data_IF_497018868666
#
_entry.id   IF_497018868666
#
_cell.length_a   1.000
_cell.length_b   1.000
_cell.length_c   1.000
_cell.angle_alpha   90.00
_cell.angle_beta   90.00
_cell.angle_gamma   90.00
#
_symmetry.space_group_name_H-M   'P 1'
#
loop_
_entity.id
_entity.type
_entity.pdbx_description
1 polymer ?
#
# COMPACT_ATOMS: atom_id res chain seq x y z
N UNK A 1 5.97 -27.97 -23.10
CA UNK A 1 5.52 -26.67 -22.52
C UNK A 1 6.37 -25.45 -22.96
N UNK A 2 5.45 -24.57 -23.05
CA UNK A 2 6.37 -23.03 -23.43
C UNK A 2 6.85 -22.45 -22.57
N UNK A 3 8.14 -22.13 -22.52
CA UNK A 3 8.74 -21.03 -21.46
C UNK A 3 8.05 -20.18 -20.95
N UNK A 4 6.80 -19.61 -21.70
CA UNK A 4 6.09 -17.91 -21.87
C UNK A 4 5.01 -18.77 -20.66
N UNK A 5 4.96 -20.03 -20.41
CA UNK A 5 3.80 -20.29 -19.22
C UNK A 5 4.54 -20.35 -18.16
N UNK A 6 5.39 -21.01 -18.08
CA UNK A 6 5.96 -20.69 -16.85
C UNK A 6 6.42 -19.40 -16.30
N UNK A 7 6.82 -18.24 -17.15
CA UNK A 7 7.42 -17.69 -17.00
C UNK A 7 5.55 -16.97 -16.35
N UNK A 8 4.71 -16.60 -17.06
CA UNK A 8 3.14 -15.72 -16.45
C UNK A 8 2.86 -16.97 -15.19
N UNK A 9 3.16 -18.44 -14.81
CA UNK A 9 2.50 -18.79 -13.49
C UNK A 9 3.58 -18.03 -12.45
N UNK A 10 4.87 -18.14 -12.32
CA UNK A 10 5.94 -17.40 -11.90
C UNK A 10 5.49 -15.76 -11.61
N UNK A 11 4.80 -15.13 -12.10
CA UNK A 11 4.87 -13.82 -12.42
C UNK A 11 3.47 -13.76 -11.17
N UNK A 12 2.24 -14.87 -11.83
CA UNK A 12 1.20 -14.83 -10.74
C UNK A 12 1.36 -15.11 -9.72
N UNK A 13 1.99 -16.14 -9.43
CA UNK A 13 2.44 -16.72 -8.01
C UNK A 13 3.19 -15.79 -7.12
N UNK A 14 4.16 -14.85 -7.64
CA UNK A 14 4.57 -13.89 -6.99
C UNK A 14 3.88 -13.26 -6.79
N UNK A 15 2.80 -12.58 -7.49
CA UNK A 15 1.62 -11.44 -7.17
C UNK A 15 0.79 -12.20 -6.61
N UNK A 16 0.42 -13.77 -6.16
CA UNK A 16 -0.16 -13.70 -5.06
C UNK A 16 0.60 -13.85 -3.34
N UNK A 17 1.58 -14.56 -3.68
CA UNK A 17 2.22 -14.60 -2.56
C UNK A 17 3.15 -13.04 -1.47
N UNK A 18 2.54 -11.85 -2.73
CA UNK A 18 3.21 -11.08 -2.18
C UNK A 18 1.54 -9.93 -0.99
N UNK A 19 0.37 -10.62 -2.36
CA UNK A 19 -0.87 -10.43 -1.16
C UNK A 19 -1.32 -11.18 -0.50
N UNK A 20 -0.47 -12.38 -0.37
CA UNK A 20 -0.80 -12.99 1.23
C UNK A 20 -0.39 -12.40 2.44
N UNK A 21 1.25 -12.20 1.76
CA UNK A 21 1.98 -11.64 2.86
C UNK A 21 1.37 -10.09 3.49
N UNK A 22 0.88 -9.05 2.30
CA UNK A 22 0.00 -7.96 2.74
C UNK A 22 -1.02 -7.95 3.80
N UNK A 23 -1.98 -9.19 3.48
CA UNK A 23 -3.35 -9.27 4.37
C UNK A 23 -3.01 -8.74 5.63
N UNK A 24 -2.66 -9.38 6.44
CA UNK A 24 -2.41 -8.93 7.90
C UNK A 24 -2.00 -7.74 8.47
N UNK A 25 -1.29 -7.21 7.60
CA UNK A 25 -0.75 -5.82 7.73
C UNK A 25 -1.93 -4.92 7.06
N UNK A 26 -2.68 -4.85 6.06
CA UNK A 26 -3.10 -4.20 5.66
C UNK A 26 -4.71 -4.29 6.98
N UNK A 27 -5.46 -5.41 7.10
CA UNK A 27 -6.29 -4.98 8.20
C UNK A 27 -5.93 -4.30 9.41
N UNK A 28 -4.48 -3.86 9.98
CA UNK A 28 -4.07 -3.26 10.73
C UNK A 28 -4.89 -1.24 10.38
N UNK A 29 -4.20 -1.12 8.97
CA UNK A 29 -4.05 -0.25 8.66
C UNK A 29 -5.53 0.32 7.78
N UNK A 30 -6.17 -0.93 7.15
CA UNK A 30 -7.08 -0.49 6.53
C UNK A 30 -8.60 -0.62 7.23
N UNK A 31 -9.82 0.26 7.24
CA UNK A 31 -10.59 0.18 7.38
C UNK A 31 -11.57 -0.34 6.44
N UNK A 32 -12.44 -1.32 6.54
CA UNK A 32 -13.23 -1.99 5.28
C UNK A 32 -14.87 -1.88 4.84
N UNK A 33 -15.13 -0.67 6.25
CA UNK A 33 -16.47 -0.21 6.73
C UNK A 33 -16.00 1.04 7.54
N UNK A 34 -17.05 2.40 6.76
CA UNK A 34 -16.94 3.56 7.19
C UNK A 34 -17.55 3.56 8.26
N UNK A 35 -17.28 3.79 9.39
CA UNK A 35 -18.42 4.01 10.76
C UNK A 35 -17.95 4.82 10.95
N UNK A 36 -19.63 5.84 10.61
CA UNK A 36 -19.55 7.27 11.23
C UNK A 36 -19.58 7.44 12.71
N UNK A 37 -18.93 8.63 13.19
CA UNK A 37 -18.70 8.98 14.45
C UNK A 37 -17.46 8.39 15.49
N UNK A 38 -16.54 7.48 14.71
CA UNK A 38 -15.68 7.08 15.70
C UNK A 38 -13.97 7.46 15.66
N UNK A 39 -13.95 7.98 16.45
CA UNK A 39 -12.41 8.57 16.37
C UNK A 39 -11.11 7.37 15.86
N UNK A 40 -11.85 6.44 16.52
CA UNK A 40 -10.67 5.04 16.25
C UNK A 40 -10.38 5.11 14.81
N UNK A 41 -11.00 5.52 13.52
CA UNK A 41 -11.06 5.37 12.53
C UNK A 41 -10.05 6.76 11.62
N UNK A 42 -9.48 7.71 12.92
CA UNK A 42 -8.88 9.03 12.46
C UNK A 42 -7.36 8.51 11.88
N UNK A 43 -6.87 6.94 12.54
CA UNK A 43 -5.48 6.57 12.24
C UNK A 43 -5.92 5.43 10.88
N UNK A 44 -6.43 5.11 10.63
CA UNK A 44 -7.12 3.96 9.52
C UNK A 44 -7.57 4.77 7.97
N UNK A 45 -6.67 3.85 7.03
CA UNK A 45 -7.22 4.38 6.15
C UNK A 45 -8.00 3.44 5.39
N UNK A 46 -9.25 4.37 4.49
CA UNK A 46 -10.53 4.03 4.07
C UNK A 46 -10.03 2.85 3.01
N UNK A 47 -10.44 1.14 3.00
CA UNK A 47 -10.12 0.41 1.61
C UNK A 47 -10.32 0.81 0.54
N UNK A 48 -11.79 1.46 0.62
CA UNK A 48 -12.62 1.76 -0.61
C UNK A 48 -12.21 3.09 -1.30
N UNK A 49 -11.07 4.17 -0.57
CA UNK A 49 -10.98 5.03 -1.29
C UNK A 49 -9.46 5.35 -1.88
N UNK A 50 -8.60 3.87 -1.58
CA UNK A 50 -7.53 3.65 -2.94
C UNK A 50 -7.99 2.52 -3.93
N UNK A 51 -7.30 2.71 -4.57
CA UNK A 51 -6.97 1.58 -5.92
C UNK A 51 -6.59 0.29 -4.90
N UNK A 52 -5.90 -0.21 -5.79
CA UNK A 52 -5.20 -1.93 -5.34
C UNK A 52 -3.79 -1.32 -5.19
N UNK A 53 -3.54 -0.57 -6.29
CA UNK A 53 -2.18 -0.11 -6.05
C UNK A 53 -1.50 0.63 -5.09
N UNK A 54 -2.67 1.73 -4.93
CA UNK A 54 -1.94 2.88 -4.40
C UNK A 54 -2.29 2.10 -2.88
N UNK A 55 -3.22 1.65 -1.94
CA UNK A 55 -3.02 0.46 -1.25
C UNK A 55 -1.96 -0.58 -0.88
N UNK A 56 -0.83 -1.06 -2.08
CA UNK A 56 0.27 -1.84 -2.21
C UNK A 56 1.46 -1.13 -1.80
N UNK A 57 1.27 0.52 -2.38
CA UNK A 57 2.38 1.15 -2.08
C UNK A 57 2.32 2.01 -0.77
N UNK A 58 0.86 2.30 -0.30
CA UNK A 58 0.52 2.52 1.07
C UNK A 58 1.40 2.18 1.75
N UNK A 59 1.00 0.93 2.25
CA UNK A 59 1.86 -0.20 2.68
C UNK A 59 3.62 -0.82 2.42
N UNK A 60 4.15 -0.19 2.03
CA UNK A 60 5.30 -0.22 1.44
C UNK A 60 6.05 0.80 2.02
N UNK A 61 5.17 2.41 1.85
CA UNK A 61 5.49 3.49 2.72
C UNK A 61 5.39 3.26 3.89
N UNK A 62 4.30 2.49 4.55
CA UNK A 62 4.46 2.66 6.10
C UNK A 62 5.23 1.49 6.78
N UNK A 63 5.83 0.42 5.79
CA UNK A 63 7.10 -0.50 6.18
C UNK A 63 8.41 0.41 5.53
N UNK A 64 8.56 1.68 5.82
CA UNK A 64 9.46 2.48 5.98
C UNK A 64 10.33 2.37 4.37
N UNK A 65 10.08 1.67 3.16
CA UNK A 65 10.71 1.46 1.88
C UNK A 65 10.79 2.93 1.36
N UNK A 66 12.22 3.26 0.73
CA UNK A 66 12.46 4.50 -0.18
C UNK A 66 11.54 4.56 -1.71
N UNK A 67 11.44 5.49 -1.70
CA UNK A 67 10.80 5.70 -3.66
C UNK A 67 11.37 4.32 -4.98
N UNK A 68 12.93 4.46 -4.36
CA UNK A 68 13.85 3.32 -5.54
C UNK A 68 13.44 2.08 -4.73
N UNK A 69 13.43 2.16 -3.79
CA UNK A 69 13.13 0.47 -3.25
C UNK A 69 11.53 -0.26 -3.83
N UNK A 70 10.50 0.73 -3.71
CA UNK A 70 9.40 0.44 -3.77
C UNK A 70 9.14 0.25 -5.48
N UNK A 71 10.19 1.39 -6.39
CA UNK A 71 9.93 1.05 -7.60
C UNK A 71 10.45 0.16 -8.21
N UNK A 72 11.75 -0.43 -7.70
CA UNK A 72 12.44 -1.86 -7.91
C UNK A 72 11.28 -3.20 -7.67
N UNK A 73 10.80 -2.86 -5.64
CA UNK A 73 9.47 -4.07 -6.26
C UNK A 73 8.81 -4.39 -6.89
N UNK A 74 8.02 -3.39 -7.55
CA UNK A 74 7.08 -3.44 -8.50
C UNK A 74 7.25 -3.02 -9.98
N UNK A 75 8.05 -2.66 -10.20
CA UNK A 75 9.74 -2.83 -11.50
C UNK A 75 8.63 -1.31 -12.66
N UNK A 76 8.55 -0.41 -11.81
CA UNK A 76 7.64 0.64 -11.91
C UNK A 76 9.03 2.37 -11.60
N UNK A 77 9.00 2.99 -12.87
CA UNK A 77 9.67 4.11 -12.51
C UNK A 77 9.22 4.96 -10.94
N UNK A 78 10.46 5.68 -10.56
CA UNK A 78 10.75 6.07 -9.23
C UNK A 78 9.78 7.48 -8.95
N UNK A 79 9.29 8.16 -10.36
CA UNK A 79 8.46 9.30 -10.67
C UNK A 79 7.40 8.75 -10.76
N UNK A 80 7.01 7.60 -11.36
CA UNK A 80 5.56 6.92 -11.17
C UNK A 80 5.26 6.31 -9.57
N UNK A 81 6.08 5.82 -8.79
CA UNK A 81 6.01 6.45 -7.15
C UNK A 81 5.56 6.88 -6.66
N UNK A 82 5.99 8.18 -6.65
CA UNK A 82 6.05 9.58 -6.22
C UNK A 82 4.36 9.96 -6.82
N UNK A 83 4.64 9.93 -8.38
CA UNK A 83 2.87 10.49 -8.44
C UNK A 83 1.57 9.26 -7.48
N UNK A 84 2.24 8.33 -7.64
CA UNK A 84 0.97 7.56 -6.84
C UNK A 84 0.74 7.41 -5.02
N UNK A 85 1.98 8.20 -4.81
CA UNK A 85 2.26 8.68 -2.98
C UNK A 85 1.42 9.91 -3.23
N UNK A 86 1.65 11.13 -3.76
CA UNK A 86 0.77 11.99 -3.97
C UNK A 86 -0.71 12.03 -3.91
N UNK A 87 -0.77 10.66 -4.69
CA UNK A 87 -2.67 10.51 -5.15
C UNK A 87 -3.06 10.05 -3.74
N UNK A 88 -2.24 9.06 -2.66
CA UNK A 88 -2.40 8.82 -1.63
C UNK A 88 -2.76 10.08 -0.78
N UNK A 89 -1.59 10.82 -0.43
CA UNK A 89 -1.59 11.74 0.65
C UNK A 89 -3.21 12.62 0.11
N UNK A 90 -3.22 13.05 -1.23
CA UNK A 90 -4.52 13.38 -1.15
C UNK A 90 -5.78 12.97 -1.24
N UNK A 91 -6.08 11.58 -1.36
CA UNK A 91 -7.01 10.73 -0.91
C UNK A 91 -7.14 10.71 0.64
N UNK A 92 -5.82 10.49 1.34
CA UNK A 92 -6.23 10.62 2.94
C UNK A 92 -5.96 11.23 3.78
N UNK A 93 -5.92 12.65 2.92
CA UNK A 93 -6.17 14.05 3.37
C UNK A 93 -4.53 14.45 4.26
N UNK A 94 -3.17 14.19 3.83
CA UNK A 94 -2.48 14.46 4.62
C UNK A 94 -1.97 15.08 4.07
N UNK A 95 -0.55 16.10 4.03
CA UNK A 95 0.10 16.93 3.11
C UNK A 95 1.43 15.81 2.65
N UNK A 96 2.04 15.63 3.36
CA UNK A 96 3.71 14.58 3.24
C UNK A 96 3.73 13.44 3.63
N UNK A 97 4.84 12.81 3.23
CA UNK A 97 5.21 11.50 3.45
C UNK A 97 5.35 11.28 5.40
N UNK A 98 5.61 11.82 5.80
CA UNK A 98 6.06 12.02 7.23
C UNK A 98 4.93 12.04 7.72
N UNK A 99 3.96 12.90 7.69
CA UNK A 99 2.18 13.05 7.71
C UNK A 99 1.41 11.54 8.12
N UNK A 100 1.66 11.41 6.66
CA UNK A 100 1.27 10.02 6.35
C UNK A 100 1.81 8.56 7.18
N UNK A 101 2.75 8.58 7.65
CA UNK A 101 3.67 7.97 8.46
C UNK A 101 3.19 7.87 9.94
N UNK A 102 3.40 9.44 10.70
CA UNK A 102 3.04 9.31 11.50
C UNK A 102 1.64 9.07 12.25
N UNK A 103 0.87 9.29 10.91
CA UNK A 103 -0.34 9.24 11.23
C UNK A 103 -1.01 7.69 11.30
N UNK A 104 -0.58 7.01 10.29
CA UNK A 104 -1.14 5.44 9.90
C UNK A 104 -0.24 4.58 10.11
N UNK A 105 0.99 5.00 10.82
CA UNK A 105 1.89 3.64 11.11
C UNK A 105 1.41 3.31 12.21
N UNK A 106 1.00 1.50 11.71
CA UNK A 106 0.65 0.94 13.34
C UNK A 106 1.33 0.95 14.67
N UNK A 107 0.97 1.11 15.62
CA UNK A 107 1.51 1.01 17.40
C UNK A 107 1.80 -0.27 17.06
N UNK A 108 2.66 -1.33 16.63
CA UNK A 108 3.35 -2.18 17.15
C UNK A 108 3.82 -1.99 19.06
N UNK A 109 3.30 -2.28 19.81
CA UNK A 109 4.06 -2.59 21.36
C UNK A 109 4.57 -3.51 20.86
#
# INVERSE_FOLDING_TARGET
MNLAFYAISVIEVNRYLRFLKIKPEAFEVFAFQKVEGNEALKNKIIYGDLTRREVEIALSILRGLSYKEIARDFFIAESTVSKHASNIFKKTAVKNRGQFISRFKPKNE
#
